data_IF_147429689048
#
_entry.id   IF_147429689048
#
_cell.length_a   1.000
_cell.length_b   1.000
_cell.length_c   1.000
_cell.angle_alpha   90.00
_cell.angle_beta   90.00
_cell.angle_gamma   90.00
#
_symmetry.space_group_name_H-M   'P 1'
#
loop_
_entity.id
_entity.type
_entity.pdbx_description
1 polymer ?
#
# COMPACT_ATOMS: atom_id res chain seq x y z
N UNK A 1 -54.72 -9.17 -39.90
CA UNK A 1 -54.10 -8.57 -38.88
C UNK A 1 -52.80 -8.60 -40.00
N UNK A 2 -52.41 -7.04 -40.01
CA UNK A 2 -51.26 -6.87 -41.22
C UNK A 2 -50.00 -7.39 -40.74
N UNK A 3 -49.11 -7.97 -42.09
CA UNK A 3 -47.75 -8.73 -41.65
C UNK A 3 -47.19 -7.50 -41.16
N UNK A 4 -47.18 -6.14 -41.28
CA UNK A 4 -46.42 -5.27 -40.35
C UNK A 4 -46.25 -5.48 -38.81
N UNK A 5 -47.45 -5.78 -38.34
CA UNK A 5 -47.61 -6.29 -36.36
C UNK A 5 -47.12 -7.88 -36.74
N UNK A 6 -46.89 -8.69 -37.18
CA UNK A 6 -46.12 -9.99 -36.93
C UNK A 6 -44.45 -9.44 -37.24
N UNK A 7 -43.85 -8.92 -37.70
CA UNK A 7 -42.83 -8.48 -38.09
C UNK A 7 -42.03 -7.82 -37.22
N UNK A 8 -42.90 -6.83 -36.42
CA UNK A 8 -42.74 -5.88 -35.34
C UNK A 8 -42.55 -7.03 -34.08
N UNK A 9 -43.39 -8.14 -34.22
CA UNK A 9 -43.63 -9.06 -32.60
C UNK A 9 -42.63 -9.86 -32.41
N UNK A 10 -41.73 -10.50 -33.87
CA UNK A 10 -40.76 -10.91 -34.61
C UNK A 10 -40.01 -10.41 -33.54
N UNK A 11 -39.25 -8.97 -34.05
CA UNK A 11 -38.01 -8.04 -33.89
C UNK A 11 -38.03 -8.04 -32.71
N UNK A 12 -39.41 -7.76 -32.11
CA UNK A 12 -39.25 -7.33 -30.18
C UNK A 12 -38.74 -9.12 -29.79
N UNK A 13 -39.53 -10.09 -29.64
CA UNK A 13 -39.26 -11.34 -29.66
C UNK A 13 -37.35 -11.69 -29.58
N UNK A 14 -36.90 -11.16 -30.55
CA UNK A 14 -35.76 -11.51 -30.98
C UNK A 14 -35.05 -11.03 -29.93
N UNK A 15 -34.98 -9.52 -29.65
CA UNK A 15 -34.61 -8.60 -29.02
C UNK A 15 -34.39 -8.79 -27.73
N UNK A 16 -35.56 -9.61 -27.21
CA UNK A 16 -35.75 -9.58 -25.61
C UNK A 16 -35.06 -10.74 -25.10
N UNK A 17 -35.43 -12.15 -26.18
CA UNK A 17 -34.23 -13.64 -26.16
C UNK A 17 -32.69 -13.18 -25.83
N UNK A 18 -32.49 -11.70 -27.04
CA UNK A 18 -30.88 -11.82 -27.32
C UNK A 18 -30.49 -11.25 -25.77
N UNK A 19 -31.02 -10.42 -24.98
CA UNK A 19 -30.60 -9.51 -23.77
C UNK A 19 -30.78 -10.67 -22.97
N UNK A 20 -31.93 -11.84 -22.85
CA UNK A 20 -32.16 -12.77 -21.77
C UNK A 20 -30.56 -13.20 -21.73
N UNK A 21 -30.57 -14.19 -23.12
CA UNK A 21 -29.10 -15.13 -23.14
C UNK A 21 -28.08 -14.42 -22.93
N UNK A 22 -27.66 -13.08 -22.93
CA UNK A 22 -26.77 -11.99 -22.78
C UNK A 22 -26.55 -11.69 -20.80
N UNK A 23 -27.54 -12.07 -20.47
CA UNK A 23 -27.63 -11.83 -18.77
C UNK A 23 -27.43 -13.54 -18.54
N UNK A 24 -28.13 -14.40 -18.98
CA UNK A 24 -27.59 -15.43 -17.97
C UNK A 24 -26.11 -16.20 -18.07
N UNK A 25 -24.72 -15.40 -18.75
CA UNK A 25 -23.98 -15.52 -18.42
C UNK A 25 -23.04 -15.02 -17.19
N UNK A 26 -24.38 -13.76 -16.83
CA UNK A 26 -23.35 -13.33 -15.73
C UNK A 26 -23.92 -13.23 -14.52
N UNK A 27 -25.18 -13.99 -14.13
CA UNK A 27 -26.11 -14.20 -13.13
C UNK A 27 -26.06 -15.44 -12.72
N UNK A 28 -25.60 -15.58 -11.51
CA UNK A 28 -25.43 -17.08 -10.90
C UNK A 28 -24.25 -17.31 -10.62
N UNK A 29 -24.73 -18.36 -9.29
CA UNK A 29 -23.41 -19.21 -8.62
C UNK A 29 -22.03 -19.42 -9.66
N UNK A 30 -22.24 -19.78 -10.87
CA UNK A 30 -21.20 -19.79 -11.92
C UNK A 30 -20.84 -18.93 -12.55
N UNK A 31 -21.23 -17.49 -12.42
CA UNK A 31 -20.51 -16.27 -12.62
C UNK A 31 -18.72 -16.06 -12.83
N UNK A 32 -18.45 -15.94 -14.21
CA UNK A 32 -16.85 -15.80 -14.25
C UNK A 32 -16.11 -14.62 -13.33
N UNK A 33 -16.92 -13.14 -13.27
CA UNK A 33 -16.48 -12.89 -12.04
C UNK A 33 -16.78 -13.38 -10.41
N UNK A 34 -16.80 -14.74 -10.16
CA UNK A 34 -16.60 -15.30 -8.90
C UNK A 34 -15.06 -16.13 -9.11
N UNK A 35 -14.88 -16.27 -10.26
CA UNK A 35 -13.65 -17.35 -9.94
C UNK A 35 -12.55 -16.24 -10.64
N UNK A 36 -12.51 -15.02 -10.26
CA UNK A 36 -11.19 -13.55 -10.34
C UNK A 36 -10.62 -14.19 -9.13
N UNK A 37 -9.14 -14.59 -8.89
CA UNK A 37 -8.90 -14.99 -7.97
C UNK A 37 -8.01 -13.38 -7.98
N UNK A 38 -7.97 -12.40 -6.70
CA UNK A 38 -7.02 -11.31 -6.15
C UNK A 38 -5.78 -12.13 -6.64
N UNK A 39 -5.04 -10.60 -7.07
CA UNK A 39 -3.36 -11.11 -7.23
C UNK A 39 -2.65 -10.92 -6.21
N UNK A 40 -3.62 -10.48 -4.94
CA UNK A 40 -3.18 -10.23 -3.29
C UNK A 40 -2.62 -11.86 -2.82
N UNK A 41 -1.57 -11.58 -2.04
CA UNK A 41 -1.68 -12.72 -1.28
C UNK A 41 -2.30 -12.97 0.39
N UNK A 42 -3.23 -13.71 0.15
CA UNK A 42 -4.45 -14.37 0.83
C UNK A 42 -4.33 -15.23 1.05
N UNK A 43 -4.59 -15.61 2.91
CA UNK A 43 -5.23 -17.21 3.10
C UNK A 43 -6.35 -17.11 4.01
N UNK A 44 -7.10 -18.16 4.57
CA UNK A 44 -7.73 -18.43 5.84
C UNK A 44 -7.75 -19.87 6.22
N UNK A 45 -7.37 -19.67 7.51
CA UNK A 45 -7.34 -20.84 9.06
C UNK A 45 -8.39 -20.64 9.77
N UNK A 46 -9.21 -21.58 9.90
CA UNK A 46 -10.13 -21.26 11.01
C UNK A 46 -10.94 -19.96 10.91
N UNK A 47 -10.64 -19.43 12.12
CA UNK A 47 -11.52 -18.01 12.00
C UNK A 47 -10.49 -17.03 11.57
N UNK A 48 -9.27 -17.40 11.47
CA UNK A 48 -8.06 -16.34 11.05
C UNK A 48 -8.00 -15.83 9.46
N UNK A 49 -7.88 -14.99 8.94
CA UNK A 49 -7.97 -14.47 7.66
C UNK A 49 -6.55 -13.77 7.34
N UNK A 50 -5.70 -13.87 6.97
CA UNK A 50 -4.54 -13.22 6.59
C UNK A 50 -4.61 -12.50 4.91
N UNK A 51 -4.46 -11.15 4.73
CA UNK A 51 -4.90 -10.57 3.48
C UNK A 51 -3.48 -9.32 3.40
N UNK A 52 -3.26 -9.49 2.11
CA UNK A 52 -2.23 -8.50 1.42
C UNK A 52 -0.74 -8.94 1.74
N UNK A 53 -0.43 -10.19 2.33
CA UNK A 53 1.01 -10.46 2.46
C UNK A 53 1.99 -9.78 1.82
N UNK A 54 3.05 -9.20 1.96
CA UNK A 54 3.86 -8.62 1.19
C UNK A 54 5.44 -8.88 1.87
N UNK A 55 6.51 -9.51 1.75
CA UNK A 55 7.62 -8.80 1.61
C UNK A 55 8.39 -7.73 1.58
N UNK A 56 8.86 -6.80 2.17
CA UNK A 56 8.86 -5.75 1.13
C UNK A 56 10.81 -5.49 1.60
N UNK A 57 11.36 -5.52 0.67
CA UNK A 57 12.83 -5.73 0.76
C UNK A 57 13.29 -3.83 0.90
N UNK A 58 14.86 -3.98 0.56
CA UNK A 58 15.41 -2.27 0.37
C UNK A 58 15.11 -2.30 -0.96
N UNK A 59 14.96 -0.62 -1.34
CA UNK A 59 15.07 -0.37 -2.32
C UNK A 59 16.09 -0.79 -3.29
N UNK A 60 17.57 -0.99 -3.08
CA UNK A 60 18.68 -0.82 -3.77
C UNK A 60 18.92 -2.49 -3.93
N UNK A 61 18.91 -3.18 -4.80
CA UNK A 61 19.11 -4.71 -5.08
C UNK A 61 20.40 -5.32 -4.55
N UNK A 62 21.25 -4.64 -4.05
CA UNK A 62 22.63 -5.27 -3.43
C UNK A 62 22.53 -5.17 -1.71
N UNK A 63 21.68 -4.15 -1.52
CA UNK A 63 21.68 -4.19 0.21
C UNK A 63 21.69 -5.45 0.41
N UNK A 64 22.19 -5.41 1.34
CA UNK A 64 21.81 -6.54 2.79
C UNK A 64 20.94 -6.54 3.91
N UNK A 65 20.83 -5.36 4.09
CA UNK A 65 19.86 -4.25 4.97
C UNK A 65 18.55 -5.62 5.28
N UNK A 66 17.51 -5.16 6.28
CA UNK A 66 16.60 -5.90 6.35
C UNK A 66 15.46 -5.69 5.43
N UNK A 67 14.29 -6.54 5.80
CA UNK A 67 13.00 -6.73 5.02
C UNK A 67 12.68 -6.58 6.00
N UNK A 68 11.25 -5.94 5.54
CA UNK A 68 9.45 -5.98 6.74
C UNK A 68 8.74 -6.94 6.05
N UNK A 69 7.82 -7.24 6.66
CA UNK A 69 6.66 -8.28 6.69
C UNK A 69 5.70 -7.12 6.60
N UNK A 70 4.28 -6.72 5.40
CA UNK A 70 3.38 -6.55 6.05
C UNK A 70 2.37 -7.65 5.76
N UNK A 71 1.12 -7.30 6.47
CA UNK A 71 -0.02 -7.80 6.24
C UNK A 71 -1.07 -7.28 7.32
N UNK A 72 -2.50 -7.73 6.78
CA UNK A 72 -3.41 -7.54 7.35
C UNK A 72 -4.01 -9.04 7.84
N UNK A 73 -4.47 -8.89 9.43
CA UNK A 73 -4.74 -10.10 10.05
C UNK A 73 -6.08 -9.50 10.27
N UNK A 74 -7.21 -10.57 10.69
CA UNK A 74 -8.49 -10.22 10.69
C UNK A 74 -9.10 -11.76 11.19
N UNK A 75 -9.84 -11.39 12.78
CA UNK A 75 -10.44 -12.45 13.40
C UNK A 75 -11.58 -12.67 13.21
N UNK A 76 -12.05 -13.43 12.76
CA UNK A 76 -13.53 -13.75 12.38
C UNK A 76 -14.43 -14.24 13.53
N UNK A 77 -13.29 -14.89 14.67
CA UNK A 77 -14.05 -15.78 15.78
C UNK A 77 -14.35 -15.26 16.61
N UNK A 78 -14.75 -15.28 18.17
CA UNK A 78 -15.21 -14.83 18.82
C UNK A 78 -14.27 -14.44 20.25
N UNK A 79 -12.82 -15.16 19.95
CA UNK A 79 -11.85 -15.03 21.31
C UNK A 79 -10.67 -14.10 20.32
N UNK A 80 -10.29 -13.08 21.49
CA UNK A 80 -8.58 -12.71 21.21
C UNK A 80 -7.85 -13.61 20.93
N UNK A 81 -6.74 -13.06 19.78
CA UNK A 81 -5.69 -14.28 19.56
C UNK A 81 -4.70 -13.00 19.53
N UNK A 82 -3.45 -13.60 19.66
CA UNK A 82 -2.26 -12.94 19.65
C UNK A 82 -1.23 -13.86 18.75
N UNK A 83 -0.63 -12.35 17.58
CA UNK A 83 0.32 -13.04 17.09
C UNK A 83 1.30 -12.84 17.73
N UNK A 84 2.45 -14.56 17.61
CA UNK A 84 3.53 -15.20 18.42
C UNK A 84 4.79 -14.93 17.64
N UNK A 85 4.52 -15.10 16.48
CA UNK A 85 5.63 -15.21 15.44
C UNK A 85 5.08 -15.01 13.74
N UNK A 86 6.05 -14.56 13.14
CA UNK A 86 6.24 -14.47 11.43
C UNK A 86 7.72 -15.03 11.00
N UNK A 87 7.86 -16.40 10.80
CA UNK A 87 8.95 -17.06 10.18
C UNK A 87 8.46 -17.27 8.75
N UNK A 88 10.32 -17.05 8.20
CA UNK A 88 10.12 -17.90 6.94
C UNK A 88 10.80 -19.44 6.89
N UNK A 89 9.75 -20.28 5.94
CA UNK A 89 10.61 -21.70 5.81
C UNK A 89 11.45 -21.96 5.28
N UNK A 90 12.03 -22.71 5.26
CA UNK A 90 13.46 -22.67 4.54
C UNK A 90 14.93 -22.29 4.51
N UNK A 91 14.84 -20.63 5.00
CA UNK A 91 15.63 -19.88 5.08
C UNK A 91 16.48 -19.81 6.84
N UNK A 92 15.73 -20.34 7.80
CA UNK A 92 15.67 -20.21 9.28
C UNK A 92 15.76 -18.72 9.61
N UNK A 93 15.14 -17.73 9.09
CA UNK A 93 14.37 -16.24 9.55
C UNK A 93 13.22 -16.00 10.53
N UNK A 94 13.50 -15.61 11.32
CA UNK A 94 12.14 -15.18 11.73
C UNK A 94 12.12 -13.64 11.89
N UNK A 95 10.88 -12.74 12.03
CA UNK A 95 10.61 -11.42 11.92
C UNK A 95 10.71 -11.15 13.49
N UNK A 96 11.30 -10.07 13.94
CA UNK A 96 11.50 -9.17 15.01
C UNK A 96 9.64 -8.16 14.95
N UNK A 97 9.32 -8.86 15.92
CA UNK A 97 7.89 -8.12 15.83
C UNK A 97 7.64 -7.29 17.06
N UNK A 98 7.44 -5.59 16.61
CA UNK A 98 6.99 -4.99 17.85
C UNK A 98 5.86 -4.44 17.50
N UNK A 99 4.99 -4.33 18.84
CA UNK A 99 3.69 -3.54 18.61
C UNK A 99 3.62 -2.34 18.17
N UNK A 100 2.53 -1.81 17.87
CA UNK A 100 1.86 -0.17 17.48
C UNK A 100 2.37 0.56 18.88
N UNK A 101 2.46 1.64 18.78
CA UNK A 101 2.77 2.66 20.23
C UNK A 101 1.91 2.42 21.11
N UNK A 102 1.54 1.83 22.52
CA UNK A 102 0.76 1.83 23.10
C UNK A 102 -0.71 0.77 22.77
N UNK A 103 -0.40 -0.42 21.73
CA UNK A 103 -0.76 -1.01 21.39
C UNK A 103 -0.22 -2.30 21.55
N UNK A 104 -0.73 -3.71 21.14
CA UNK A 104 -0.24 -5.28 21.45
C UNK A 104 -0.53 -5.55 20.20
N UNK A 105 -0.07 -7.36 20.14
CA UNK A 105 0.22 -8.21 18.70
C UNK A 105 -0.96 -8.88 18.75
N UNK A 106 -2.24 -8.42 19.88
CA UNK A 106 -3.26 -9.01 19.56
C UNK A 106 -4.22 -9.06 18.44
N UNK A 107 -5.07 -9.98 17.77
CA UNK A 107 -5.89 -9.73 17.09
C UNK A 107 -7.20 -9.94 17.02
N UNK A 108 -7.61 -8.80 18.18
CA UNK A 108 -8.90 -8.99 18.53
C UNK A 108 -10.33 -9.59 18.15
N UNK A 109 -10.87 -10.33 18.65
CA UNK A 109 -11.90 -11.15 17.95
C UNK A 109 -12.83 -9.66 17.50
N UNK A 110 -13.72 -10.48 16.05
CA UNK A 110 -14.18 -9.96 15.04
C UNK A 110 -13.50 -8.66 14.71
N UNK A 111 -12.06 -8.58 14.97
CA UNK A 111 -11.39 -7.25 14.49
C UNK A 111 -10.06 -7.48 13.40
N UNK A 112 -8.98 -6.65 13.66
CA UNK A 112 -7.74 -6.83 13.06
C UNK A 112 -6.77 -6.12 13.17
N UNK A 113 -5.41 -6.83 13.16
CA UNK A 113 -4.12 -6.06 13.43
C UNK A 113 -3.55 -5.59 11.91
N UNK A 114 -2.64 -4.92 11.75
CA UNK A 114 -2.20 -4.56 10.74
C UNK A 114 -0.86 -4.92 11.15
N UNK A 115 0.02 -5.12 9.93
CA UNK A 115 1.71 -5.20 10.39
C UNK A 115 2.15 -4.44 9.10
N UNK A 116 2.58 -3.51 9.38
CA UNK A 116 3.64 -2.97 8.15
C UNK A 116 3.28 -1.86 8.13
N UNK A 117 3.99 -0.76 7.65
CA UNK A 117 3.47 1.54 7.70
C UNK A 117 3.53 1.68 8.71
N UNK A 118 3.64 2.91 8.96
CA UNK A 118 3.79 3.91 10.04
C UNK A 118 2.52 3.71 10.90
N UNK A 119 2.72 3.81 12.28
CA UNK A 119 2.03 3.82 13.39
C UNK A 119 1.33 2.41 13.55
N UNK A 120 1.82 1.50 12.67
CA UNK A 120 1.17 -0.14 12.90
C UNK A 120 2.33 -0.95 13.85
N UNK A 121 1.83 -1.94 14.13
CA UNK A 121 2.54 -3.19 14.23
C UNK A 121 3.97 -3.49 13.11
N UNK A 122 5.18 -3.81 13.74
CA UNK A 122 6.27 -4.07 12.68
C UNK A 122 6.60 -5.40 13.05
N UNK A 123 7.11 -6.00 12.21
CA UNK A 123 7.53 -7.16 11.45
C UNK A 123 8.54 -6.89 11.01
N UNK A 124 10.25 -6.99 11.51
CA UNK A 124 11.19 -6.81 10.90
C UNK A 124 12.57 -7.77 10.81
N UNK A 125 12.61 -8.36 9.58
CA UNK A 125 13.67 -9.58 9.01
C UNK A 125 15.08 -8.63 8.80
N UNK A 126 15.69 -8.98 9.97
CA UNK A 126 17.15 -8.83 9.82
C UNK A 126 18.22 -9.34 9.12
N UNK A 127 18.88 -8.97 8.11
CA UNK A 127 19.87 -9.30 7.03
C UNK A 127 19.00 -10.12 5.91
N UNK A 128 17.79 -9.58 5.20
CA UNK A 128 17.58 -10.71 4.41
C UNK A 128 16.87 -11.09 3.27
N UNK A 129 18.35 -10.14 2.47
CA UNK A 129 18.60 -10.67 1.28
C UNK A 129 19.23 -12.00 0.71
N UNK A 130 19.83 -12.46 1.92
CA UNK A 130 20.26 -14.13 1.36
C UNK A 130 18.67 -14.95 1.62
N UNK A 131 17.80 -14.69 2.57
CA UNK A 131 16.78 -15.46 2.30
C UNK A 131 15.59 -14.86 1.39
N UNK A 132 15.23 -14.14 0.64
CA UNK A 132 14.47 -13.53 -0.63
C UNK A 132 14.84 -12.74 -1.72
N UNK A 133 14.32 -12.67 -2.01
CA UNK A 133 14.51 -12.24 -3.76
C UNK A 133 13.15 -11.41 -4.08
N UNK A 134 13.40 -10.09 -4.70
CA UNK A 134 12.37 -9.49 -5.43
C UNK A 134 11.78 -9.86 -6.30
N UNK A 135 10.34 -10.08 -6.61
CA UNK A 135 9.64 -10.93 -7.49
C UNK A 135 9.59 -12.00 -7.40
N UNK A 136 9.88 -12.94 -6.57
CA UNK A 136 9.50 -14.11 -6.10
C UNK A 136 8.46 -13.83 -4.94
N UNK A 137 7.43 -14.85 -5.20
CA UNK A 137 6.72 -15.46 -3.83
C UNK A 137 6.96 -16.68 -2.86
N UNK A 138 7.91 -15.57 -1.44
CA UNK A 138 8.20 -16.11 -0.40
C UNK A 138 7.32 -17.24 0.61
N UNK A 139 7.62 -18.20 1.18
CA UNK A 139 6.71 -18.79 2.15
C UNK A 139 6.92 -17.88 3.28
N UNK A 140 5.66 -17.18 4.30
CA UNK A 140 5.32 -17.15 5.44
C UNK A 140 5.09 -17.73 5.82
N UNK A 141 5.29 -18.00 7.09
CA UNK A 141 4.36 -18.39 8.49
C UNK A 141 4.26 -17.15 9.29
N UNK A 142 2.77 -17.25 9.84
CA UNK A 142 2.29 -16.51 10.67
C UNK A 142 1.66 -17.69 12.08
N UNK A 143 2.63 -17.62 12.80
CA UNK A 143 1.60 -18.46 14.14
C UNK A 143 1.17 -17.45 15.18
N UNK A 144 -0.03 -18.11 15.49
CA UNK A 144 -1.39 -17.33 16.23
C UNK A 144 -1.50 -18.35 17.38
N UNK A 145 -1.78 -17.59 18.53
CA UNK A 145 -2.08 -18.40 20.25
C UNK A 145 -3.23 -19.41 20.51
N UNK A 146 -4.05 -19.47 19.31
CA UNK A 146 -5.06 -20.31 19.19
C UNK A 146 -4.88 -21.21 17.92
N UNK A 147 -5.04 -20.67 16.79
CA UNK A 147 -5.24 -20.91 15.58
C UNK A 147 -3.57 -21.55 14.72
N UNK A 148 -2.46 -21.43 15.60
CA UNK A 148 -1.34 -22.30 15.28
C UNK A 148 -1.07 -21.36 14.09
N UNK A 149 -0.31 -22.29 13.34
CA UNK A 149 0.66 -21.71 12.10
C UNK A 149 -0.22 -21.80 10.81
N UNK A 150 -0.24 -20.47 9.70
CA UNK A 150 -0.79 -20.03 9.34
C UNK A 150 0.17 -19.67 8.19
N UNK A 151 0.42 -20.68 7.13
CA UNK A 151 1.56 -20.41 6.14
C UNK A 151 0.49 -19.50 4.62
N UNK A 152 1.17 -19.03 3.68
CA UNK A 152 0.68 -18.44 2.85
C UNK A 152 1.95 -18.18 1.64
N UNK A 153 1.91 -17.52 0.65
CA UNK A 153 3.41 -17.17 0.05
C UNK A 153 2.82 -15.83 -0.67
N UNK A 154 3.74 -15.02 0.37
CA UNK A 154 3.73 -13.34 0.12
C UNK A 154 4.55 -13.05 -1.10
N UNK A 155 4.00 -11.52 -1.72
CA UNK A 155 5.21 -11.31 -2.61
C UNK A 155 6.36 -10.88 -2.18
N UNK A 156 7.35 -10.93 -2.81
CA UNK A 156 9.03 -10.15 -2.22
C UNK A 156 8.67 -9.08 -3.42
N UNK A 157 9.00 -7.68 -2.69
CA UNK A 157 8.87 -6.47 -3.65
C UNK A 157 9.67 -5.42 -3.12
N UNK A 158 10.49 -4.19 -3.32
CA UNK A 158 11.58 -3.67 -3.55
C UNK A 158 10.16 -2.87 -2.90
N UNK A 159 11.05 -1.68 -1.65
CA UNK A 159 10.61 -0.47 -1.13
C UNK A 159 10.42 0.90 -2.55
N UNK A 160 9.64 0.63 -3.25
CA UNK A 160 9.62 1.53 -4.15
C UNK A 160 8.49 2.25 -4.59
N UNK A 161 7.90 3.04 -5.55
CA UNK A 161 6.50 3.79 -5.47
C UNK A 161 5.86 3.70 -4.37
N UNK A 162 4.94 2.73 -4.34
CA UNK A 162 3.73 2.42 -3.55
C UNK A 162 4.33 1.77 -2.22
N UNK A 163 5.43 1.15 -2.31
CA UNK A 163 6.07 0.66 -1.02
C UNK A 163 6.78 1.44 0.02
N UNK A 164 7.56 2.66 -1.13
CA UNK A 164 8.32 3.52 -0.33
C UNK A 164 8.28 3.94 1.15
N UNK A 165 7.16 4.29 1.61
CA UNK A 165 6.83 4.16 2.78
C UNK A 165 6.35 3.09 3.75
N UNK A 166 6.82 1.68 3.67
CA UNK A 166 6.40 0.57 3.96
C UNK A 166 7.55 -0.27 4.29
N UNK A 167 8.47 -0.01 3.78
CA UNK A 167 9.77 -0.53 3.68
C UNK A 167 10.15 -0.35 5.29
N UNK A 168 11.75 -0.57 4.82
CA UNK A 168 12.40 -0.56 6.42
C UNK A 168 12.99 0.55 6.62
N UNK A 169 12.47 1.28 7.85
CA UNK A 169 13.32 3.06 8.24
C UNK A 169 14.78 2.42 8.25
N UNK A 170 15.65 1.50 8.63
CA UNK A 170 16.73 1.63 8.78
C UNK A 170 17.73 0.78 7.38
N UNK A 171 17.94 1.67 6.59
CA UNK A 171 18.38 1.71 5.12
C UNK A 171 20.24 1.64 5.18
N UNK A 172 20.87 0.63 6.20
CA UNK A 172 22.16 0.56 5.66
C UNK A 172 23.08 1.10 4.84
N UNK A 173 24.21 2.00 4.84
CA UNK A 173 24.64 2.98 4.36
C UNK A 173 25.54 1.59 3.26
N UNK A 174 25.21 1.76 1.87
CA UNK A 174 25.74 0.77 0.91
C UNK A 174 27.26 1.01 0.94
N UNK A 175 28.01 -0.77 1.17
CA UNK A 175 29.67 -0.61 1.71
C UNK A 175 29.99 0.44 0.45
N UNK A 176 31.18 1.93 0.86
CA UNK A 176 31.30 2.25 -0.17
C UNK A 176 30.96 3.51 0.27
N UNK A 177 30.16 4.67 0.52
CA UNK A 177 30.05 5.65 0.68
C UNK A 177 30.30 5.46 2.45
N UNK A 178 31.71 6.24 2.48
CA UNK A 178 32.35 6.89 3.53
C UNK A 178 31.81 8.05 3.83
N UNK A 179 30.68 8.69 4.38
CA UNK A 179 30.50 10.25 4.42
C UNK A 179 31.23 10.35 5.24
N UNK A 180 32.43 10.85 5.33
CA UNK A 180 33.08 11.64 6.26
C UNK A 180 32.41 12.87 6.88
N UNK A 181 32.54 13.28 8.16
CA UNK A 181 31.68 14.15 8.80
C UNK A 181 32.57 15.20 8.15
N UNK A 182 31.73 16.04 7.47
CA UNK A 182 32.04 17.44 7.42
C UNK A 182 32.38 18.46 8.94
N UNK A 183 33.93 18.43 9.06
CA UNK A 183 34.03 19.17 9.94
C UNK A 183 33.68 20.89 9.90
N UNK A 184 32.94 21.20 10.57
CA UNK A 184 32.26 22.65 10.00
C UNK A 184 33.54 23.59 10.83
N UNK A 185 34.70 23.72 10.34
CA UNK A 185 35.74 24.64 10.45
C UNK A 185 34.90 26.55 10.59
N UNK A 186 34.80 26.71 12.00
CA UNK A 186 34.86 28.19 12.28
C UNK A 186 36.04 28.41 12.77
N UNK A 187 36.24 29.82 11.27
CA UNK A 187 37.34 30.25 11.70
C UNK A 187 36.87 32.09 10.71
N UNK A 188 36.41 32.34 12.17
CA UNK A 188 36.29 34.26 12.18
C UNK A 188 37.40 34.50 11.75
N UNK A 189 37.43 36.21 11.03
CA UNK A 189 38.95 36.52 10.71
C UNK A 189 38.21 38.01 11.31
N UNK A 190 39.08 38.57 12.34
CA UNK A 190 39.09 40.10 13.06
C UNK A 190 39.52 41.02 12.18
N UNK A 191 38.74 42.13 11.41
CA UNK A 191 38.67 43.80 11.39
C UNK A 191 40.33 43.96 10.60
N UNK A 192 40.00 44.79 9.34
CA UNK A 192 40.91 45.67 9.31
C UNK A 192 39.77 46.57 8.12
N UNK A 193 39.57 48.13 8.26
CA UNK A 193 39.51 49.10 7.92
C UNK A 193 39.92 49.70 6.50
N UNK A 194 39.09 50.17 5.42
CA UNK A 194 39.25 51.46 5.15
C UNK A 194 38.88 51.83 4.10
N UNK A 195 38.16 52.70 3.63
CA UNK A 195 37.46 53.88 2.82
C UNK A 195 37.74 52.98 1.43
N UNK A 196 36.28 54.15 0.50
CA UNK A 196 36.19 54.83 -0.47
C UNK A 196 35.01 55.12 -1.22
N UNK A 197 34.00 55.60 -1.21
CA UNK A 197 32.93 56.41 -1.97
C UNK A 197 32.91 56.14 -3.33
N UNK A 198 31.35 55.88 -3.57
CA UNK A 198 30.95 56.36 -5.38
C UNK A 198 29.51 56.09 -5.06
N UNK A 199 28.67 57.26 -4.77
CA UNK A 199 27.41 57.12 -4.94
C UNK A 199 27.29 58.17 -6.06
N UNK A 200 26.00 58.74 -7.27
CA UNK A 200 25.16 58.04 -7.62
C UNK A 200 24.46 58.18 -8.79
N UNK A 201 23.10 57.64 -8.58
CA UNK A 201 22.06 57.92 -10.16
C UNK A 201 21.87 56.61 -10.58
N UNK A 202 20.72 56.76 -11.42
CA UNK A 202 19.50 57.23 -11.47
C UNK A 202 18.34 56.52 -11.75
N UNK A 203 17.15 56.96 -11.57
CA UNK A 203 15.92 57.07 -11.87
C UNK A 203 15.29 55.98 -12.78
N UNK A 204 13.88 55.26 -12.21
CA UNK A 204 12.45 55.26 -12.96
C UNK A 204 11.95 54.44 -14.05
N UNK A 205 11.54 53.66 -14.03
CA UNK A 205 10.00 53.82 -14.18
C UNK A 205 9.15 52.66 -14.40
N UNK A 206 7.69 52.83 -13.48
CA UNK A 206 6.70 52.04 -14.06
C UNK A 206 6.30 51.62 -15.30
N UNK A 207 5.17 50.45 -14.71
CA UNK A 207 4.96 49.83 -15.63
C UNK A 207 3.54 48.84 -14.79
N UNK A 208 2.33 49.50 -14.34
CA UNK A 208 1.05 48.82 -14.46
C UNK A 208 0.49 47.94 -15.56
N UNK A 209 -0.08 47.36 -14.85
CA UNK A 209 -0.85 46.77 -15.75
C UNK A 209 -1.14 45.36 -15.53
N UNK A 210 -2.34 44.49 -14.86
CA UNK A 210 -3.80 44.37 -15.22
C UNK A 210 -4.11 42.73 -14.80
N UNK A 211 -5.49 42.64 -13.51
CA UNK A 211 -5.77 41.66 -13.87
C UNK A 211 -7.47 41.51 -14.27
N UNK A 212 -7.51 40.58 -15.31
CA UNK A 212 -8.61 40.28 -14.81
C UNK A 212 -8.87 38.91 -14.41
N UNK A 213 -10.07 38.25 -13.08
CA UNK A 213 -11.19 37.84 -12.96
C UNK A 213 -11.91 36.71 -13.78
N UNK A 214 -11.78 36.12 -12.57
CA UNK A 214 -13.52 34.75 -12.50
C UNK A 214 -13.66 33.98 -13.53
N UNK A 215 -13.74 32.64 -12.98
CA UNK A 215 -13.96 31.58 -13.93
C UNK A 215 -14.75 30.88 -12.50
N UNK A 216 -16.29 31.33 -12.48
CA UNK A 216 -16.66 30.15 -11.51
C UNK A 216 -17.20 29.22 -12.02
N UNK A 217 -17.27 27.62 -11.70
CA UNK A 217 -17.87 26.12 -12.29
C UNK A 217 -18.38 25.93 -10.77
N UNK A 218 -19.58 25.98 -11.25
CA UNK A 218 -20.70 25.56 -10.57
C UNK A 218 -20.66 24.02 -9.79
N UNK A 219 -21.25 23.24 -9.31
CA UNK A 219 -22.23 22.53 -8.77
C UNK A 219 -22.59 21.63 -9.22
N UNK A 220 -22.42 20.38 -8.89
CA UNK A 220 -23.23 19.05 -9.73
C UNK A 220 -23.50 18.49 -8.46
N UNK A 221 -24.83 18.39 -8.03
CA UNK A 221 -25.69 17.84 -7.28
C UNK A 221 -25.14 16.24 -6.94
N UNK A 222 -25.25 15.54 -5.44
CA UNK A 222 -25.65 14.31 -4.81
C UNK A 222 -26.78 14.41 -4.79
N UNK A 223 -27.29 13.31 -5.59
CA UNK A 223 -29.03 12.55 -5.54
C UNK A 223 -28.54 11.67 -4.89
N UNK A 224 -28.67 11.59 -3.32
CA UNK A 224 -29.01 10.17 -2.79
C UNK A 224 -30.66 9.93 -2.84
N UNK A 225 -30.50 8.50 -2.91
CA UNK A 225 -32.01 7.47 -3.24
C UNK A 225 -31.63 6.75 -2.21
N UNK A 226 -32.55 6.93 -0.93
CA UNK A 226 -32.83 5.72 -0.07
C UNK A 226 -34.25 5.38 -0.58
N UNK A 227 -34.25 3.88 -0.78
CA UNK A 227 -35.21 3.11 -1.44
C UNK A 227 -35.09 2.11 -0.31
N UNK A 228 -36.77 2.57 0.45
CA UNK A 228 -37.36 1.61 1.37
C UNK A 228 -37.62 0.37 0.72
N UNK A 229 -37.84 -1.23 1.25
CA UNK A 229 -38.42 -2.23 1.86
C UNK A 229 -37.66 -3.21 1.86
#
# INVERSE_FOLDING_TARGET
MSSSLRRGALAAAAIAFSIASLSACAAGNNAQTLQIQPDNAATTVGDIKIQNAVVITQPDLESTGPAVVAATLFNEGSTDQTLESITLPGTGKTAELSPAEGGSLTVPAGGSLIIGGEGNASAVLPSSREAVQDGNAQQVTFTLSETGEVGLRAFVVPAESFFESWGPSEIPAAPGTSTEPSAESSDEPAAGSTDEAGTPEGAEASGTGDAPESGTATDAASASQSADQ
#
